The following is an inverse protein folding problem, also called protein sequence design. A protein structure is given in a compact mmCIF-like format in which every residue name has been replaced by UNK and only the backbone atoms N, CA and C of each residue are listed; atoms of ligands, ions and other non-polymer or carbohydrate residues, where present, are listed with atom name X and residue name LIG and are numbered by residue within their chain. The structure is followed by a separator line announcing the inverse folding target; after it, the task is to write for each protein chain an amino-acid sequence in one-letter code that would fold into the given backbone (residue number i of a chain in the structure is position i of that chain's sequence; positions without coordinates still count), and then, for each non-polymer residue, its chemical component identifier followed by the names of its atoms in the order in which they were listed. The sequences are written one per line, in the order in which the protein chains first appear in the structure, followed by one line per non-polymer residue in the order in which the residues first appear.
data_IF_028281039809
#
_entry.id   IF_028281039809
#
_cell.length_a   1.000
_cell.length_b   1.000
_cell.length_c   1.000
_cell.angle_alpha   90.00
_cell.angle_beta   90.00
_cell.angle_gamma   90.00
#
_symmetry.space_group_name_H-M   'P 1'
#
loop_
_entity.id
_entity.type
_entity.pdbx_description
1 polymer ?
#
# COMPACT_ATOMS: atom_id res chain seq x y z
N UNK A 1 6.19 -63.32 11.78
CA UNK A 1 7.15 -61.85 11.63
C UNK A 1 5.84 -61.17 11.16
N UNK A 2 5.24 -60.38 12.29
CA UNK A 2 4.16 -59.51 11.60
C UNK A 2 4.29 -58.07 11.22
N UNK A 3 4.19 -57.25 9.93
CA UNK A 3 4.29 -56.27 9.77
C UNK A 3 3.46 -55.87 8.92
N UNK A 4 2.41 -55.40 10.14
CA UNK A 4 0.56 -55.05 9.44
C UNK A 4 1.09 -53.42 10.21
N UNK A 5 0.59 -52.81 9.54
CA UNK A 5 0.44 -50.93 10.60
C UNK A 5 1.99 -50.19 10.27
N UNK A 6 2.18 -49.82 9.15
CA UNK A 6 2.83 -48.18 8.84
C UNK A 6 2.79 -47.72 8.07
N UNK A 7 1.11 -47.34 7.44
CA UNK A 7 1.59 -46.82 5.95
C UNK A 7 0.20 -45.27 5.83
N UNK A 8 -0.31 -46.19 6.85
CA UNK A 8 -2.09 -45.21 7.28
C UNK A 8 -1.90 -43.78 7.58
N UNK A 9 -0.53 -43.39 8.63
CA UNK A 9 -0.20 -42.42 9.03
C UNK A 9 0.40 -41.10 8.80
N UNK A 10 0.66 -41.56 7.30
CA UNK A 10 0.84 -40.31 6.40
C UNK A 10 0.15 -39.35 5.34
N UNK A 11 -0.61 -39.88 5.37
CA UNK A 11 -1.49 -39.83 3.85
C UNK A 11 -2.69 -38.87 5.29
N UNK A 12 -3.32 -39.38 6.30
CA UNK A 12 -4.23 -38.41 7.01
C UNK A 12 -3.55 -37.06 7.63
N UNK A 13 -2.14 -36.97 7.60
CA UNK A 13 -1.61 -36.06 8.50
C UNK A 13 -1.10 -35.10 7.22
N UNK A 14 -0.75 -35.41 6.09
CA UNK A 14 -1.02 -34.80 4.87
C UNK A 14 -2.06 -34.06 4.34
N UNK A 15 -3.68 -34.79 5.03
CA UNK A 15 -4.72 -34.42 4.46
C UNK A 15 -5.57 -33.07 5.83
N UNK A 16 -4.80 -33.58 6.58
CA UNK A 16 -5.08 -32.41 8.36
C UNK A 16 -4.77 -30.63 8.09
N UNK A 17 -3.02 -31.42 7.20
CA UNK A 17 -2.49 -30.55 7.38
C UNK A 17 -3.02 -29.50 5.86
N UNK A 18 -2.97 -29.87 4.77
CA UNK A 18 -4.21 -29.55 3.84
C UNK A 18 -5.25 -29.01 3.91
N UNK A 19 -5.92 -29.43 4.76
CA UNK A 19 -7.31 -28.97 5.59
C UNK A 19 -7.27 -27.69 6.04
N UNK A 20 -6.30 -27.64 7.39
CA UNK A 20 -5.92 -26.38 7.76
C UNK A 20 -4.78 -25.56 7.25
N UNK A 21 -4.14 -25.60 6.31
CA UNK A 21 -3.99 -24.59 5.06
C UNK A 21 -4.98 -24.05 4.37
N UNK A 22 -5.74 -24.79 3.96
CA UNK A 22 -7.31 -24.31 2.79
C UNK A 22 -8.48 -23.71 4.34
N UNK A 23 -8.33 -24.19 5.46
CA UNK A 23 -9.30 -23.18 6.74
C UNK A 23 -8.63 -21.96 6.83
N UNK A 24 -7.53 -21.59 6.30
CA UNK A 24 -6.37 -20.23 6.53
C UNK A 24 -6.76 -19.25 5.06
N UNK A 25 -7.41 -19.99 4.03
CA UNK A 25 -7.65 -19.62 2.90
C UNK A 25 -9.11 -19.08 2.42
N UNK A 26 -9.93 -19.74 3.16
CA UNK A 26 -11.48 -19.12 3.27
C UNK A 26 -11.47 -17.63 3.82
N UNK A 27 -11.66 -17.00 2.30
CA UNK A 27 -12.55 -15.17 2.49
C UNK A 27 -13.24 -15.27 3.16
N UNK A 28 -13.15 -14.47 4.11
CA UNK A 28 -13.94 -13.78 5.13
C UNK A 28 -14.93 -12.89 4.82
N UNK A 29 -16.48 -13.21 4.96
CA UNK A 29 -17.08 -12.34 4.27
C UNK A 29 -17.73 -11.43 5.61
N UNK A 30 -17.64 -9.91 5.66
CA UNK A 30 -18.01 -9.09 6.65
C UNK A 30 -20.16 -8.70 6.72
N UNK A 31 -20.02 -8.90 8.20
CA UNK A 31 -21.54 -8.49 8.81
C UNK A 31 -21.60 -7.10 8.30
N UNK A 32 -22.44 -5.67 8.38
CA UNK A 32 -22.71 -4.93 7.93
C UNK A 32 -22.00 -3.90 9.13
N UNK A 33 -22.10 -4.06 10.55
CA UNK A 33 -21.10 -3.69 11.55
C UNK A 33 -19.93 -4.36 11.45
N UNK A 34 -19.05 -5.08 11.07
CA UNK A 34 -17.99 -5.62 10.52
C UNK A 34 -17.48 -4.68 9.51
N UNK A 35 -18.08 -4.44 8.67
CA UNK A 35 -17.48 -3.20 7.49
C UNK A 35 -17.50 -2.59 7.77
N UNK A 36 -18.13 -1.26 8.68
CA UNK A 36 -18.39 -0.02 9.21
C UNK A 36 -16.90 0.02 10.05
N UNK A 37 -16.36 -0.89 10.51
CA UNK A 37 -15.21 -1.44 11.82
C UNK A 37 -14.02 -1.40 10.95
N UNK A 38 -14.21 -2.32 9.90
CA UNK A 38 -13.03 -2.27 9.02
C UNK A 38 -12.50 -0.66 7.99
N UNK A 39 -13.69 -0.41 7.85
CA UNK A 39 -13.85 0.91 6.83
C UNK A 39 -13.02 1.88 8.01
N UNK A 40 -13.47 2.22 9.12
CA UNK A 40 -12.70 3.02 10.11
C UNK A 40 -11.57 2.64 10.52
N UNK A 41 -11.20 1.50 10.91
CA UNK A 41 -10.03 1.25 11.00
C UNK A 41 -8.75 0.95 9.53
N UNK A 42 -9.43 1.04 8.50
CA UNK A 42 -8.89 1.36 7.37
C UNK A 42 -8.55 2.63 7.23
N UNK A 43 -9.63 3.65 7.24
CA UNK A 43 -9.17 5.12 7.38
C UNK A 43 -8.12 5.52 7.96
N UNK A 44 -8.43 5.27 9.30
CA UNK A 44 -7.65 5.27 10.23
C UNK A 44 -5.59 4.89 10.18
N UNK A 45 -5.54 3.82 9.55
CA UNK A 45 -4.36 3.53 9.07
C UNK A 45 -3.78 4.36 8.01
N UNK A 46 -4.64 4.54 6.67
CA UNK A 46 -4.26 5.20 6.15
C UNK A 46 -4.20 6.81 6.39
N UNK A 47 -4.98 7.11 6.74
CA UNK A 47 -4.30 8.87 7.27
C UNK A 47 -2.98 8.74 8.33
N UNK A 48 -3.31 8.31 9.22
CA UNK A 48 -1.68 7.93 9.58
C UNK A 48 -0.05 8.12 8.65
N UNK A 49 -0.67 7.01 7.98
CA UNK A 49 0.48 6.13 7.34
C UNK A 49 1.01 7.69 5.98
N UNK A 50 -0.50 7.98 5.40
CA UNK A 50 -0.15 9.29 4.90
C UNK A 50 0.69 10.49 5.53
N UNK A 51 -0.06 11.02 6.41
CA UNK A 51 1.05 11.69 7.83
C UNK A 51 2.10 11.62 8.10
N UNK A 52 2.73 10.40 8.06
CA UNK A 52 3.99 10.07 8.31
C UNK A 52 4.87 9.71 6.75
N UNK A 53 4.10 9.61 6.42
CA UNK A 53 4.94 9.77 4.69
C UNK A 53 5.19 11.24 4.34
N UNK A 54 4.42 11.98 4.68
CA UNK A 54 5.01 13.77 4.60
C UNK A 54 6.15 13.96 5.22
N UNK A 55 6.12 13.14 6.25
CA UNK A 55 7.25 13.35 7.40
C UNK A 55 8.77 12.95 6.38
N UNK A 56 8.69 11.62 6.29
CA UNK A 56 9.42 11.43 5.03
C UNK A 56 9.88 11.93 4.09
N UNK A 57 8.78 12.19 3.43
CA UNK A 57 9.41 12.94 1.81
C UNK A 57 9.84 14.52 1.92
N UNK A 58 9.22 15.08 3.52
CA UNK A 58 9.79 16.57 3.91
C UNK A 58 11.68 16.70 3.78
N UNK A 59 11.81 14.94 4.62
CA UNK A 59 13.33 15.08 5.10
C UNK A 59 14.30 14.55 3.55
N UNK A 60 13.35 14.32 2.98
CA UNK A 60 13.90 13.55 1.73
C UNK A 60 14.03 14.88 0.46
N UNK A 61 13.25 15.64 0.61
CA UNK A 61 13.37 17.21 -0.18
C UNK A 61 14.40 17.56 0.29
N UNK A 62 14.56 17.86 1.60
CA UNK A 62 15.77 18.63 2.41
C UNK A 62 16.97 18.02 2.28
N UNK A 63 16.97 16.57 2.44
CA UNK A 63 17.88 16.22 1.85
C UNK A 63 18.70 16.28 0.44
N UNK A 64 17.89 16.19 -0.81
CA UNK A 64 17.79 16.87 -2.01
C UNK A 64 18.63 18.42 -2.44
N UNK A 65 17.94 19.11 -1.75
CA UNK A 65 18.40 20.40 -1.31
C UNK A 65 19.74 20.40 -0.34
N UNK A 66 20.16 20.00 0.10
CA UNK A 66 21.05 19.93 0.56
C UNK A 66 22.53 20.69 -0.35
N UNK A 67 23.57 20.86 -0.21
CA UNK A 67 24.75 21.59 -0.98
C UNK A 67 26.03 20.61 -0.12
N UNK A 68 26.72 20.57 -1.18
CA UNK A 68 27.55 19.17 -0.78
C UNK A 68 28.78 19.91 0.62
N UNK A 69 28.84 21.00 0.60
CA UNK A 69 29.89 21.65 2.02
C UNK A 69 29.72 21.04 2.89
N UNK A 70 28.39 21.03 3.79
CA UNK A 70 28.73 20.77 5.16
C UNK A 70 28.48 19.37 5.49
N UNK A 71 29.23 18.29 5.61
CA UNK A 71 29.18 16.44 6.14
C UNK A 71 28.61 16.62 7.44
N UNK A 72 28.54 17.62 8.19
CA UNK A 72 27.29 17.28 9.63
C UNK A 72 26.02 17.32 9.04
N UNK A 73 25.54 17.93 8.37
CA UNK A 73 24.25 18.33 7.76
C UNK A 73 24.17 16.66 7.39
N UNK A 74 24.82 16.30 6.19
CA UNK A 74 24.46 15.54 5.59
C UNK A 74 24.35 14.43 6.04
N UNK A 75 25.23 14.35 7.38
CA UNK A 75 24.96 13.27 8.61
C UNK A 75 23.64 13.14 9.00
N UNK A 76 23.21 14.16 9.90
CA UNK A 76 22.43 14.86 10.16
C UNK A 76 20.91 14.07 9.69
N UNK A 77 20.55 14.60 8.15
CA UNK A 77 20.06 14.58 7.76
C UNK A 77 19.72 12.70 7.09
N UNK A 78 20.76 12.19 7.44
CA UNK A 78 20.35 10.46 7.07
C UNK A 78 20.15 9.84 8.41
N UNK A 79 20.71 10.44 9.44
CA UNK A 79 20.28 10.05 10.53
C UNK A 79 18.62 9.83 10.68
N UNK A 80 18.23 11.04 10.50
CA UNK A 80 17.05 11.18 10.84
C UNK A 80 16.13 10.82 9.57
N UNK A 81 16.52 11.16 8.52
CA UNK A 81 15.95 9.83 7.46
C UNK A 81 15.52 8.55 7.32
N UNK A 82 16.87 7.61 8.42
CA UNK A 82 16.91 6.74 8.49
C UNK A 82 15.86 6.21 9.65
N UNK A 83 15.76 7.35 10.75
CA UNK A 83 14.62 6.84 12.08
C UNK A 83 13.38 7.34 11.43
N UNK A 84 12.91 8.14 11.07
CA UNK A 84 11.70 8.27 10.23
C UNK A 84 11.22 7.16 9.23
N UNK A 85 12.18 6.70 8.40
CA UNK A 85 12.20 5.51 7.73
C UNK A 85 11.82 4.16 8.41
N UNK A 86 12.33 3.71 9.25
CA UNK A 86 12.23 2.67 9.91
C UNK A 86 10.83 2.75 10.74
N UNK A 87 10.51 4.03 11.38
CA UNK A 87 9.50 4.68 12.06
C UNK A 87 8.08 3.96 10.72
N UNK A 88 8.06 4.27 9.49
CA UNK A 88 7.10 4.72 8.30
C UNK A 88 7.04 2.89 8.29
N UNK A 89 8.29 2.61 8.46
CA UNK A 89 8.28 0.73 7.82
C UNK A 89 7.45 0.11 8.79
N UNK A 90 7.38 0.24 10.52
CA UNK A 90 6.72 -0.40 11.50
C UNK A 90 5.17 0.26 11.21
N UNK A 91 4.56 1.23 10.89
CA UNK A 91 3.57 1.59 10.42
C UNK A 91 3.08 0.53 9.34
N UNK A 92 3.45 0.73 8.20
CA UNK A 92 2.85 -0.27 7.29
C UNK A 92 3.35 -1.78 7.30
N UNK A 93 3.98 -1.97 8.04
CA UNK A 93 3.47 -3.69 8.70
C UNK A 93 2.54 -3.82 9.54
N UNK A 94 2.40 -3.03 10.49
CA UNK A 94 1.38 -3.35 11.27
C UNK A 94 -0.57 -2.86 10.45
N UNK A 95 -0.03 -1.74 9.28
CA UNK A 95 -1.39 -2.01 8.33
C UNK A 95 -1.17 -3.71 7.51
N UNK A 96 -0.37 -3.87 6.97
CA UNK A 96 -0.25 -5.00 5.91
C UNK A 96 -0.53 -6.33 7.05
N UNK A 97 -0.56 -6.11 8.10
CA UNK A 97 -0.71 -7.52 9.58
C UNK A 97 -2.48 -7.27 9.55
N UNK A 98 -2.89 -6.12 9.71
CA UNK A 98 -4.62 -5.79 9.81
C UNK A 98 -4.58 -6.40 8.78
N UNK A 99 -4.58 -5.83 7.38
CA UNK A 99 -5.56 -6.46 6.08
C UNK A 99 -4.96 -7.71 5.76
N UNK A 100 -4.22 -8.54 6.26
CA UNK A 100 -4.23 -9.83 6.56
C UNK A 100 -4.85 -10.70 6.90
N UNK A 101 -5.21 -9.79 9.04
CA UNK A 101 -6.07 -10.83 9.61
C UNK A 101 -7.45 -10.38 9.14
N UNK A 102 -8.03 -9.51 8.56
CA UNK A 102 -9.39 -9.71 8.34
C UNK A 102 -9.42 -10.37 7.18
N UNK A 103 -8.97 -10.67 6.57
CA UNK A 103 -9.16 -11.63 5.19
C UNK A 103 -10.36 -11.85 4.16
N UNK A 104 -10.71 -10.54 4.04
CA UNK A 104 -11.83 -10.53 3.05
C UNK A 104 -11.37 -10.09 1.67
N UNK A 105 -11.97 -10.04 0.84
CA UNK A 105 -11.89 -9.76 -0.68
C UNK A 105 -11.38 -8.11 -0.70
N UNK A 106 -12.24 -7.34 0.06
CA UNK A 106 -11.63 -6.49 0.10
C UNK A 106 -10.25 -5.71 0.59
N UNK A 107 -9.93 -6.31 1.69
CA UNK A 107 -9.03 -6.52 2.41
C UNK A 107 -7.58 -7.25 2.00
N UNK A 108 -7.55 -8.04 0.88
CA UNK A 108 -6.75 -8.88 0.16
C UNK A 108 -7.02 -7.97 -1.24
N UNK A 109 -7.27 -6.94 -1.84
CA UNK A 109 -7.36 -6.26 -2.70
C UNK A 109 -6.38 -4.81 -2.43
N UNK A 110 -6.91 -4.33 -0.93
CA UNK A 110 -6.44 -3.30 -0.49
C UNK A 110 -4.86 -3.56 0.24
N UNK A 111 -4.76 -4.98 0.51
CA UNK A 111 -3.29 -5.54 0.64
C UNK A 111 -2.18 -5.03 -0.81
N UNK A 112 -2.28 -5.78 -1.37
CA UNK A 112 -2.15 -5.92 -2.82
C UNK A 112 -1.81 -4.25 -3.45
N UNK A 113 -2.44 -3.47 -3.26
CA UNK A 113 -2.55 -2.11 -3.46
C UNK A 113 -1.30 -1.64 -2.92
N UNK A 114 -1.48 -1.79 -1.62
CA UNK A 114 -1.11 -0.70 -0.41
C UNK A 114 0.55 -1.76 -0.24
N UNK A 115 0.50 -2.60 -0.59
CA UNK A 115 2.33 -3.25 -1.00
C UNK A 115 2.94 -2.83 -2.12
N UNK A 116 2.52 -2.76 -3.31
CA UNK A 116 2.63 -1.89 -4.15
C UNK A 116 3.35 -0.51 -4.36
N UNK A 117 2.10 0.45 -3.18
CA UNK A 117 2.87 1.64 -2.84
C UNK A 117 3.78 1.96 -2.24
N UNK A 118 3.86 0.78 -1.14
CA UNK A 118 5.19 0.60 0.09
C UNK A 118 6.26 0.20 0.01
N UNK A 119 6.24 -0.45 -1.65
CA UNK A 119 7.48 -0.63 -2.42
C UNK A 119 7.96 0.63 -2.81
N UNK A 120 7.26 1.55 -3.92
CA UNK A 120 7.47 2.35 -4.29
C UNK A 120 8.04 3.66 -3.14
N UNK A 121 7.45 3.91 -1.88
CA UNK A 121 8.20 4.66 -0.73
C UNK A 121 9.29 3.90 -0.81
N UNK A 122 9.72 2.88 -0.32
CA UNK A 122 10.57 2.45 0.18
C UNK A 122 11.77 2.43 -1.01
N UNK A 123 11.69 2.19 -2.19
CA UNK A 123 12.49 2.69 -3.46
C UNK A 123 12.95 3.97 -3.02
N UNK A 124 12.20 5.13 -3.17
CA UNK A 124 12.43 6.46 -2.75
C UNK A 124 13.73 6.48 -1.41
N UNK A 125 13.13 6.15 -0.79
CA UNK A 125 14.01 6.32 0.76
C UNK A 125 15.15 5.38 0.32
N UNK A 126 15.21 4.68 -0.10
CA UNK A 126 16.52 3.50 -0.36
C UNK A 126 17.34 4.43 -1.38
N UNK A 127 16.78 5.11 -2.28
CA UNK A 127 17.47 6.28 -2.94
C UNK A 127 18.18 7.38 -2.49
N UNK A 128 17.50 8.16 -1.60
CA UNK A 128 17.80 9.20 -0.91
C UNK A 128 18.95 9.01 -0.25
N UNK A 129 18.58 7.69 0.80
CA UNK A 129 19.77 7.63 1.39
C UNK A 129 21.24 6.92 1.05
N UNK A 130 20.98 6.26 -0.26
CA UNK A 130 22.37 6.20 -0.83
C UNK A 130 22.85 7.28 -1.35
N UNK A 131 22.45 8.05 -1.58
CA UNK A 131 22.43 9.60 -2.53
C UNK A 131 23.48 10.14 -1.22
N UNK A 132 22.55 10.55 0.32
CA UNK A 132 23.59 10.78 1.32
C UNK A 132 24.81 10.16 1.86
N UNK A 133 24.86 8.91 1.80
CA UNK A 133 25.88 7.79 1.98
C UNK A 133 27.18 7.90 0.86
N UNK A 134 26.86 8.51 -0.39
CA UNK A 134 27.59 9.10 -1.52
C UNK A 134 28.32 10.09 -1.06
N UNK A 135 27.60 11.11 -1.05
CA UNK A 135 27.99 12.35 -0.75
C UNK A 135 28.75 12.87 0.73
N UNK A 136 28.11 11.64 2.03
CA UNK A 136 29.12 11.80 2.66
C UNK A 136 30.05 11.30 2.29
N UNK A 137 30.70 9.97 2.06
CA UNK A 137 31.90 9.41 1.41
C UNK A 137 32.91 10.64 0.27
N UNK A 138 32.26 11.13 -0.76
CA UNK A 138 33.06 11.69 -1.49
C UNK A 138 33.37 12.84 -0.39
N UNK A 139 32.75 13.36 0.45
CA UNK A 139 33.36 14.81 1.58
C UNK A 139 34.27 14.09 2.11
N UNK A 140 34.19 12.96 2.90
CA UNK A 140 35.08 12.36 3.89
C UNK A 140 36.87 12.37 2.65
N UNK A 141 36.54 11.95 1.39
CA UNK A 141 37.43 11.71 0.40
C UNK A 141 38.28 13.36 0.18
N UNK A 142 37.51 14.05 -0.01
CA UNK A 142 37.86 15.33 -0.18
C UNK A 142 38.56 15.86 1.03
N UNK A 143 38.19 15.92 1.74
CA UNK A 143 39.30 16.18 3.65
C UNK A 143 40.26 15.03 3.63
N UNK A 144 40.33 14.30 3.17
CA UNK A 144 41.93 13.50 3.26
C UNK A 144 42.71 14.02 2.44
N UNK A 145 41.99 14.31 1.07
CA UNK A 145 42.97 14.27 -0.31
C UNK A 145 43.40 16.12 0.48
N UNK A 146 42.96 16.88 0.15
CA UNK A 146 43.31 17.90 1.09
C UNK A 146 44.26 18.73 2.10
N UNK A 147 44.33 17.16 3.13
CA UNK A 147 45.35 16.97 4.16
C UNK A 147 46.09 16.37 3.77
N UNK A 148 46.50 15.65 2.46
CA UNK A 148 47.91 14.81 1.91
C UNK A 148 48.56 16.22 1.38
N UNK A 149 48.30 17.27 0.69
CA UNK A 149 48.59 18.11 -0.27
C UNK A 149 49.84 18.89 0.25
N UNK A 150 50.38 18.89 1.21
CA UNK A 150 51.26 19.93 2.05
C UNK A 150 52.61 19.15 1.34
N UNK A 151 52.62 18.30 0.52
CA UNK A 151 54.12 18.23 0.03
C UNK A 151 54.04 17.79 -1.63
N UNK A 152 54.63 18.38 -1.88
CA UNK A 152 55.53 18.55 -3.52
C UNK A 152 54.41 18.68 -4.91
N UNK A 153 54.98 19.40 -5.99
CA UNK A 153 54.95 18.86 -6.85
C UNK A 153 53.53 19.17 -8.20
N UNK A 154 53.59 19.72 -8.68
CA UNK A 154 52.71 20.28 -9.92
C UNK A 154 52.27 18.67 -10.78
N UNK A 155 51.06 18.53 -11.23
CA UNK A 155 50.14 18.75 -12.86
C UNK A 155 49.03 18.01 -12.69
N UNK A 156 48.53 18.84 -13.94
CA UNK A 156 46.99 18.37 -14.36
C UNK A 156 45.83 18.97 -13.63
N UNK A 157 45.42 19.90 -13.45
CA UNK A 157 43.61 19.76 -13.33
C UNK A 157 42.79 18.88 -14.30
N UNK A 158 41.98 17.77 -14.10
CA UNK A 158 41.15 17.23 -14.84
C UNK A 158 39.73 17.75 -14.08
N UNK A 159 39.06 18.62 -14.98
CA UNK A 159 37.72 19.22 -14.98
C UNK A 159 37.05 17.70 -14.31
N UNK A 160 36.68 17.58 -12.83
CA UNK A 160 35.03 16.36 -12.78
C UNK A 160 34.09 17.47 -13.03
N UNK A 161 33.38 17.50 -14.43
CA UNK A 161 32.03 17.69 -14.56
C UNK A 161 31.33 16.19 -14.87
N UNK A 162 30.52 16.40 -13.78
CA UNK A 162 29.72 15.10 -13.05
C UNK A 162 28.95 14.92 -12.14
N UNK A 163 28.13 16.12 -11.38
CA UNK A 163 27.20 16.20 -10.61
C UNK A 163 25.84 16.88 -11.56
N UNK A 164 25.72 16.70 -12.14
CA UNK A 164 24.19 17.61 -12.91
C UNK A 164 23.41 15.96 -13.52
N UNK A 165 23.66 14.87 -13.41
CA UNK A 165 23.09 13.72 -14.01
C UNK A 165 22.29 12.80 -12.70
N UNK A 166 22.80 13.17 -11.77
CA UNK A 166 22.63 12.75 -10.35
C UNK A 166 20.93 12.99 -9.80
N UNK A 167 21.13 14.34 -10.35
CA UNK A 167 19.67 14.91 -9.56
C UNK A 167 18.74 14.42 -10.55
N UNK A 168 19.12 14.99 -12.02
CA UNK A 168 17.61 14.56 -12.82
C UNK A 168 17.44 13.64 -13.00
N UNK A 169 18.01 12.82 -12.83
CA UNK A 169 17.82 10.87 -12.85
C UNK A 169 17.35 10.52 -11.60
N UNK A 170 17.12 11.33 -10.14
CA UNK A 170 16.35 11.06 -9.36
C UNK A 170 15.30 11.58 -9.12
N UNK A 171 14.91 12.77 -10.13
CA UNK A 171 13.83 13.21 -10.56
C UNK A 171 12.50 12.89 -11.53
N UNK A 172 13.74 12.08 -12.73
CA UNK A 172 12.71 10.73 -13.38
C UNK A 172 11.99 9.99 -12.63
N UNK A 173 12.84 9.54 -11.64
CA UNK A 173 12.31 8.34 -10.45
C UNK A 173 11.48 8.68 -10.00
N UNK A 174 11.37 9.91 -9.16
CA UNK A 174 10.26 10.55 -8.12
C UNK A 174 8.70 10.84 -9.06
N UNK A 175 9.17 11.21 -10.65
CA UNK A 175 8.45 11.46 -11.22
C UNK A 175 7.68 10.49 -11.63
N UNK A 176 8.06 8.94 -12.27
CA UNK A 176 8.02 7.91 -12.49
C UNK A 176 6.45 7.14 -11.83
N UNK A 177 7.27 7.20 -10.48
CA UNK A 177 6.93 6.59 -9.11
C UNK A 177 5.41 7.17 -9.09
N UNK A 178 5.37 8.66 -9.36
CA UNK A 178 4.10 9.14 -9.09
C UNK A 178 3.20 9.12 -10.01
N UNK A 179 3.73 8.86 -11.39
CA UNK A 179 2.58 8.47 -12.04
C UNK A 179 2.38 7.32 -12.78
N UNK A 180 2.96 6.57 -12.22
CA UNK A 180 2.29 5.05 -11.52
C UNK A 180 1.77 4.74 -10.53
N UNK A 181 1.74 5.46 -9.43
CA UNK A 181 0.74 5.51 -8.50
C UNK A 181 -0.48 6.00 -8.53
N UNK A 182 -0.07 7.15 -9.38
CA UNK A 182 -1.83 8.03 -10.07
C UNK A 182 -2.31 7.32 -10.81
N UNK A 183 -1.63 6.95 -11.62
CA UNK A 183 -2.34 5.48 -13.04
C UNK A 183 -2.64 4.69 -12.13
N UNK A 184 -2.42 4.09 -11.03
CA UNK A 184 -3.28 2.77 -10.55
C UNK A 184 -4.71 3.77 -9.40
N UNK A 185 -4.23 4.45 -9.25
CA UNK A 185 -5.60 5.32 -7.81
C UNK A 185 -6.32 5.84 -9.11
N UNK A 186 -6.24 5.95 -10.56
CA UNK A 186 -6.90 6.37 -11.80
C UNK A 186 -7.40 5.33 -11.85
N UNK A 187 -7.11 4.17 -11.93
CA UNK A 187 -7.95 2.98 -12.47
C UNK A 187 -8.91 2.83 -11.65
N UNK A 188 -8.55 2.68 -9.86
CA UNK A 188 -9.32 2.16 -8.73
C UNK A 188 -10.66 3.34 -8.92
N UNK A 189 -10.55 4.29 -8.61
CA UNK A 189 -11.80 5.62 -9.10
C UNK A 189 -12.36 5.17 -9.83
N UNK A 190 -11.57 4.61 -11.45
CA UNK A 190 -12.37 4.05 -12.40
C UNK A 190 -13.78 3.33 -12.13
N UNK A 191 -12.97 1.86 -10.94
CA UNK A 191 -13.47 0.98 -11.34
C UNK A 191 -14.56 0.99 -9.80
N UNK A 192 -14.28 1.86 -9.30
CA UNK A 192 -15.15 2.34 -7.95
C UNK A 192 -16.36 3.41 -8.56
N UNK A 193 -16.26 3.90 -9.36
CA UNK A 193 -17.17 4.74 -10.07
C UNK A 193 -18.40 3.74 -10.90
N UNK A 194 -17.79 2.59 -11.75
CA UNK A 194 -18.01 1.70 -12.17
C UNK A 194 -19.33 1.19 -11.11
N UNK A 195 -18.44 0.69 -10.28
CA UNK A 195 -19.40 -0.26 -9.16
C UNK A 195 -20.33 0.49 -8.47
N UNK A 196 -19.97 1.19 -8.11
CA UNK A 196 -21.46 2.61 -7.61
C UNK A 196 -22.47 2.64 -8.73
N UNK A 197 -22.48 3.01 -9.80
CA UNK A 197 -23.32 3.14 -11.20
C UNK A 197 -23.49 1.93 -11.01
N UNK A 198 -23.06 0.57 -11.03
CA UNK A 198 -23.39 -0.86 -11.07
C UNK A 198 -24.61 -1.01 -9.94
N UNK A 199 -24.11 -0.32 -8.84
CA UNK A 199 -24.92 -0.77 -7.64
C UNK A 199 -26.26 0.22 -7.53
N UNK A 200 -26.40 1.47 -8.10
CA UNK A 200 -27.37 2.63 -8.23
C UNK A 200 -28.33 1.84 -9.53
N UNK A 201 -27.52 1.08 -9.70
CA UNK A 201 -28.93 0.45 -11.43
C UNK A 201 -29.65 -0.80 -10.82
N UNK A 202 -28.76 -1.54 -10.02
CA UNK A 202 -28.87 -2.36 -8.87
C UNK A 202 -30.26 -2.46 -8.19
N UNK A 203 -29.69 -1.05 -6.71
CA UNK A 203 -31.22 -0.34 -6.13
C UNK A 203 -32.55 0.31 -6.73
N UNK A 204 -32.45 0.79 -7.96
CA UNK A 204 -33.51 1.05 -8.93
C UNK A 204 -34.02 0.13 -9.51
N UNK A 205 -33.25 -1.24 -9.59
CA UNK A 205 -34.65 -2.34 -10.39
C UNK A 205 -34.86 -2.66 -9.13
N UNK A 206 -34.21 -2.73 -7.70
CA UNK A 206 -34.93 -3.78 -6.82
C UNK A 206 -36.23 -2.58 -6.17
N UNK A 207 -35.95 -1.26 -6.64
CA UNK A 207 -37.04 -0.93 -6.31
C UNK A 207 -38.71 -0.86 -6.85
N UNK A 208 -38.02 -1.36 -8.70
CA UNK A 208 -39.03 -0.86 -9.08
C UNK A 208 -39.91 -2.51 -8.83
N UNK A 209 -38.62 -3.35 -8.98
CA UNK A 209 -39.81 -4.98 -8.35
C UNK A 209 -40.40 -4.68 -7.56
N UNK A 210 -39.93 -4.44 -6.41
CA UNK A 210 -40.88 -4.20 -5.10
C UNK A 210 -41.83 -3.57 -5.32
N UNK A 211 -41.95 -2.54 -5.56
CA UNK A 211 -43.08 -1.92 -6.45
C UNK A 211 -43.62 -2.52 -7.05
N UNK A 212 -44.00 -2.94 -8.46
CA UNK A 212 -44.35 -3.82 -8.85
C UNK A 212 -44.65 -5.05 -8.04
N UNK A 213 -44.12 -5.77 -7.39
CA UNK A 213 -44.59 -7.21 -6.44
C UNK A 213 -45.97 -6.26 -5.18
N UNK A 214 -45.71 -5.25 -4.76
CA UNK A 214 -46.57 -4.53 -3.99
C UNK A 214 -48.33 -4.16 -4.41
N UNK A 215 -47.84 -3.25 -6.01
CA UNK A 215 -49.10 -3.14 -6.45
C UNK A 215 -50.10 -4.62 -7.10
N UNK A 216 -49.21 -5.99 -7.59
CA UNK A 216 -49.36 -7.02 -7.79
C UNK A 216 -50.72 -7.42 -6.47
N UNK A 217 -49.97 -7.51 -5.32
CA UNK A 217 -50.31 -7.84 -4.37
C UNK A 217 -51.58 -7.48 -4.13
N UNK A 218 -51.30 -6.11 -3.69
CA UNK A 218 -52.76 -4.98 -3.62
C UNK A 218 -53.90 -5.11 -4.38
N UNK A 219 -53.92 -5.47 -6.34
CA UNK A 219 -54.54 -5.86 -6.95
C UNK A 219 -55.21 -7.47 -6.67
N UNK A 220 -54.54 -8.09 -6.05
CA UNK A 220 -55.19 -9.62 -5.86
C UNK A 220 -55.74 -9.39 -4.53
N UNK A 221 -55.18 -8.65 -3.55
CA UNK A 221 -56.24 -8.56 -2.48
C UNK A 221 -57.41 -7.46 -2.78
N UNK A 222 -57.43 -7.25 -3.86
CA UNK A 222 -59.16 -6.05 -3.53
C UNK A 222 -59.82 -7.04 -4.71
N UNK A 223 -59.28 -7.81 -5.78
CA UNK A 223 -60.24 -8.84 -5.89
C UNK A 223 -60.55 -9.67 -5.15
N UNK A 224 -59.85 -10.54 -4.28
CA UNK A 224 -60.47 -11.39 -3.43
C UNK A 224 -61.51 -10.66 -2.33
N UNK A 225 -61.11 -9.49 -1.79
CA UNK A 225 -62.03 -8.73 -0.99
C UNK A 225 -63.25 -8.32 -2.06
N UNK A 226 -63.47 -7.88 -3.30
CA UNK A 226 -64.78 -7.81 -4.43
C UNK A 226 -65.07 -9.35 -4.48
N UNK A 227 -64.30 -10.08 -4.42
CA UNK A 227 -65.21 -11.45 -4.45
C UNK A 227 -66.22 -11.76 -3.59
N UNK A 228 -65.27 -11.83 -2.13
CA UNK A 228 -65.64 -11.88 -1.02
C UNK A 228 -67.45 -11.26 -0.44
N UNK A 229 -67.49 -9.95 -1.44
CA UNK A 229 -68.21 -8.60 -0.91
C UNK A 229 -69.11 -9.46 -2.10
N UNK A 230 -69.44 -9.72 -2.90
CA UNK A 230 -70.16 -10.02 -4.09
C UNK A 230 -71.12 -11.61 -3.18
N UNK A 231 -70.26 -12.82 -2.13
CA UNK A 231 -70.24 -13.73 -1.96
C UNK A 231 -71.31 -13.40 -0.51
N UNK A 232 -71.39 -12.33 0.12
CA UNK A 232 -71.76 -11.64 1.19
C UNK A 232 -73.75 -11.10 1.00
#
# INVERSE_FOLDING_TARGET
MSTFSREASSEEQSDIAAVEEDARRRIRTLTLKGQDHYEESRDWHTRRIKKFWSTVDAVIDTADSLKDNNLQEHQEVQRELTLHADQFSALCTIYLEFLMKNNTNESLQEKSYFETTFRGYRILIDASLRSLRHRISDALRKDTDRGSVKSSSSRSGAKTSSSRNSSASSMYLKSKAKAEAAKVRLQYVQEEAELKKKQATLDEQFEIETAKFKAAAQKEKAELNADLEVLA
#
